data_IF_485740158556
#
_entry.id   IF_485740158556
#
_cell.length_a   1.000
_cell.length_b   1.000
_cell.length_c   1.000
_cell.angle_alpha   90.00
_cell.angle_beta   90.00
_cell.angle_gamma   90.00
#
_symmetry.space_group_name_H-M   'P 1'
#
loop_
_entity.id
_entity.type
_entity.pdbx_description
1 polymer ?
#
# COMPACT_ATOMS: atom_id res chain seq x y z
N UNK A 1 -5.39 1.85 -13.91
CA UNK A 1 -4.41 2.44 -13.46
C UNK A 1 -3.37 1.68 -13.03
N UNK A 2 -2.15 2.15 -12.57
CA UNK A 2 -0.78 1.39 -12.36
C UNK A 2 0.27 2.10 -11.34
N UNK A 3 1.28 1.48 -11.15
CA UNK A 3 1.92 1.88 -9.76
C UNK A 3 2.83 2.91 -10.10
N UNK A 4 2.95 3.81 -10.86
CA UNK A 4 3.23 5.46 -10.98
C UNK A 4 2.09 6.38 -10.92
N UNK A 5 0.95 5.73 -10.61
CA UNK A 5 -0.29 6.16 -10.45
C UNK A 5 -0.47 6.64 -8.62
N UNK A 6 -0.23 5.31 -8.36
CA UNK A 6 -0.30 5.03 -6.93
C UNK A 6 1.20 6.39 -6.24
N UNK A 7 2.18 5.74 -6.56
CA UNK A 7 3.57 6.14 -6.31
C UNK A 7 3.49 7.52 -6.39
N UNK A 8 2.80 8.17 -7.20
CA UNK A 8 2.73 9.72 -7.36
C UNK A 8 2.03 10.55 -6.19
N UNK A 9 1.06 9.62 -5.89
CA UNK A 9 -0.09 10.01 -4.62
C UNK A 9 0.56 10.00 -3.31
N UNK A 10 1.40 8.68 -3.36
CA UNK A 10 2.08 7.98 -1.90
C UNK A 10 3.55 8.94 -2.02
N UNK A 11 4.15 9.73 -2.68
CA UNK A 11 5.48 9.79 -2.91
C UNK A 11 5.81 10.94 -1.62
N UNK A 12 4.96 11.79 -1.26
CA UNK A 12 5.01 13.06 0.03
C UNK A 12 5.05 12.51 1.04
N UNK A 13 4.97 11.55 1.23
CA UNK A 13 4.46 10.78 2.69
C UNK A 13 6.02 10.20 2.85
N UNK A 14 6.30 9.67 3.97
CA UNK A 14 6.91 8.99 4.69
C UNK A 14 8.49 9.77 4.13
N UNK A 15 8.84 10.78 3.71
CA UNK A 15 10.00 11.52 3.10
C UNK A 15 10.48 10.95 2.23
N UNK A 16 9.42 10.29 1.11
CA UNK A 16 9.58 9.81 -0.35
C UNK A 16 9.65 8.32 -0.11
N UNK A 17 9.74 7.47 1.27
CA UNK A 17 10.24 6.01 1.52
C UNK A 17 8.75 4.91 1.16
N UNK A 18 8.94 5.59 -0.15
CA UNK A 18 8.07 4.75 -0.85
C UNK A 18 7.97 3.87 -1.63
N UNK A 19 7.68 2.32 -1.58
CA UNK A 19 8.27 1.54 -2.35
C UNK A 19 7.19 0.33 -3.38
N UNK A 20 7.00 0.22 -4.39
CA UNK A 20 6.22 -0.70 -5.17
C UNK A 20 6.72 -2.12 -4.90
N UNK A 21 5.88 -3.15 -4.39
CA UNK A 21 5.98 -4.32 -3.58
C UNK A 21 7.40 -4.60 -2.55
N UNK A 22 8.70 -4.12 -2.71
CA UNK A 22 9.59 -4.56 -1.53
C UNK A 22 10.33 -3.23 -1.56
N UNK A 23 10.65 -2.87 -0.32
CA UNK A 23 11.69 -2.10 0.27
C UNK A 23 12.93 -2.48 -0.14
N UNK A 24 14.24 -1.19 -0.76
CA UNK A 24 15.36 -1.84 -0.99
C UNK A 24 16.22 -2.40 0.10
N UNK A 25 16.50 -3.73 -0.08
CA UNK A 25 17.03 -4.68 0.52
C UNK A 25 19.05 -4.17 0.45
N UNK A 26 19.41 -4.55 1.88
CA UNK A 26 20.86 -4.81 2.06
C UNK A 26 21.43 -5.80 1.41
N UNK A 27 22.76 -6.39 1.69
CA UNK A 27 23.15 -7.15 1.10
C UNK A 27 22.98 -8.75 2.27
N UNK A 28 22.67 -8.07 3.51
CA UNK A 28 21.60 -9.45 4.35
C UNK A 28 20.43 -9.75 3.76
N UNK A 29 19.79 -9.13 3.05
CA UNK A 29 18.83 -9.54 2.16
C UNK A 29 17.20 -8.62 3.49
N UNK A 30 18.06 -7.33 4.30
CA UNK A 30 16.71 -6.85 5.03
C UNK A 30 16.69 -5.19 4.29
N UNK A 31 15.64 -4.80 4.47
CA UNK A 31 15.61 -3.40 4.44
C UNK A 31 16.45 -2.42 5.00
N UNK A 32 17.15 -2.25 3.47
CA UNK A 32 18.54 -1.18 3.96
C UNK A 32 17.48 0.55 4.09
N UNK A 33 16.33 0.40 4.23
CA UNK A 33 15.71 1.62 4.91
C UNK A 33 15.80 2.50 6.24
N UNK A 34 15.24 3.02 6.17
CA UNK A 34 15.13 3.30 7.95
C UNK A 34 13.12 3.59 8.12
N UNK A 35 12.66 3.42 9.20
CA UNK A 35 11.10 3.42 9.40
C UNK A 35 11.17 4.91 9.53
N UNK A 36 9.88 5.51 9.14
CA UNK A 36 8.41 5.01 8.62
C UNK A 36 9.42 4.49 7.14
N UNK A 37 8.34 3.54 6.78
CA UNK A 37 8.52 3.59 4.96
C UNK A 37 7.42 3.02 4.96
N UNK A 38 6.78 3.02 3.82
CA UNK A 38 5.55 2.39 3.04
C UNK A 38 5.74 1.33 1.79
N UNK A 39 4.84 0.30 1.49
CA UNK A 39 5.21 -0.28 0.53
C UNK A 39 3.53 -0.48 0.32
N UNK A 40 3.46 -0.31 -1.40
CA UNK A 40 2.22 -0.47 -2.06
C UNK A 40 2.67 -1.63 -2.91
N UNK A 41 1.35 -2.97 -3.53
CA UNK A 41 0.96 -3.47 -4.46
C UNK A 41 -0.53 -3.79 -5.20
N UNK A 42 -0.22 -4.03 -6.51
CA UNK A 42 -1.11 -4.01 -7.01
C UNK A 42 -1.24 -5.77 -7.13
N UNK A 43 -2.19 -6.54 -6.00
CA UNK A 43 -2.43 -7.65 -5.51
C UNK A 43 -3.11 -8.65 -6.92
N UNK A 44 -4.28 -8.01 -6.85
CA UNK A 44 -5.19 -8.71 -8.50
C UNK A 44 -5.50 -7.55 -9.39
N UNK A 45 -5.30 -8.09 -10.69
CA UNK A 45 -6.50 -7.11 -11.74
C UNK A 45 -7.39 -8.39 -12.58
N UNK A 46 -8.19 -8.40 -11.93
CA UNK A 46 -9.23 -9.47 -12.15
C UNK A 46 -9.66 -8.57 -13.81
N UNK A 47 -9.10 -8.58 -14.41
CA UNK A 47 -10.14 -9.07 -15.87
C UNK A 47 -10.82 -10.50 -15.87
N UNK A 48 -11.90 -10.43 -15.45
CA UNK A 48 -12.65 -11.68 -15.62
C UNK A 48 -13.40 -11.21 -17.22
N UNK A 49 -13.40 -11.78 -18.06
CA UNK A 49 -13.89 -12.13 -18.93
C UNK A 49 -15.31 -12.70 -19.51
N UNK A 50 -16.58 -12.24 -19.08
CA UNK A 50 -17.65 -12.52 -18.85
C UNK A 50 -18.28 -12.80 -20.15
N UNK A 51 -18.81 -13.56 -20.44
CA UNK A 51 -19.30 -14.06 -22.29
C UNK A 51 -21.12 -12.98 -22.00
N UNK A 52 -21.28 -12.28 -21.65
CA UNK A 52 -22.41 -11.72 -21.95
C UNK A 52 -22.48 -10.16 -21.01
N UNK A 53 -21.24 -9.21 -21.20
CA UNK A 53 -21.51 -8.09 -20.80
C UNK A 53 -19.97 -7.36 -20.24
N UNK A 54 -20.14 -5.99 -20.56
CA UNK A 54 -18.70 -5.78 -19.99
C UNK A 54 -18.53 -5.68 -18.48
N UNK A 55 -17.20 -6.27 -18.78
CA UNK A 55 -16.96 -6.82 -16.84
C UNK A 55 -16.42 -5.14 -16.19
N UNK A 56 -16.98 -4.98 -14.96
CA UNK A 56 -16.07 -4.02 -14.34
C UNK A 56 -15.06 -4.45 -13.49
N UNK A 57 -13.90 -4.23 -14.82
CA UNK A 57 -12.51 -4.26 -14.18
C UNK A 57 -12.61 -3.70 -12.55
N UNK A 58 -11.32 -4.67 -11.62
CA UNK A 58 -11.60 -4.28 -10.30
C UNK A 58 -10.59 -4.23 -9.60
N UNK A 59 -9.11 -3.26 -9.39
CA UNK A 59 -8.17 -3.68 -9.18
C UNK A 59 -7.83 -3.49 -7.39
N UNK A 60 -6.91 -4.61 -7.21
CA UNK A 60 -6.92 -4.93 -5.93
C UNK A 60 -5.68 -4.06 -5.01
N UNK A 61 -5.84 -3.41 -4.26
CA UNK A 61 -4.81 -2.23 -3.75
C UNK A 61 -4.46 -2.31 -2.57
N UNK A 62 -2.98 -3.17 -2.21
CA UNK A 62 -2.57 -2.80 -0.55
C UNK A 62 -1.27 -2.30 -0.40
N UNK A 63 -1.79 -1.16 0.91
CA UNK A 63 -0.69 -0.31 0.85
C UNK A 63 -0.54 -0.83 2.81
N UNK A 64 0.97 -1.32 2.68
CA UNK A 64 1.61 -1.44 4.12
C UNK A 64 2.71 -0.57 4.47
N UNK A 65 1.96 -0.26 5.76
CA UNK A 65 3.02 1.11 6.43
C UNK A 65 3.62 0.51 7.54
N UNK A 66 5.04 0.63 7.88
CA UNK A 66 6.16 -0.25 9.14
C UNK A 66 6.51 1.28 9.64
N UNK A 67 6.41 0.96 10.52
CA UNK A 67 6.67 2.51 11.60
C UNK A 67 7.38 1.81 13.13
N UNK A 68 8.09 2.44 13.85
CA UNK A 68 8.81 2.10 15.10
C UNK A 68 7.71 1.81 16.80
N UNK A 69 6.59 2.66 16.03
CA UNK A 69 5.67 3.00 17.03
C UNK A 69 3.67 2.23 16.40
N UNK A 70 3.34 1.88 17.35
CA UNK A 70 1.85 1.53 16.37
C UNK A 70 0.74 3.14 16.49
N UNK A 71 1.17 4.37 17.03
CA UNK A 71 0.72 5.69 16.45
C UNK A 71 1.29 6.21 15.33
N UNK A 72 2.63 6.26 14.80
CA UNK A 72 3.31 6.73 13.85
C UNK A 72 2.46 5.43 12.73
N UNK A 73 2.61 4.04 12.68
CA UNK A 73 1.89 3.36 11.42
C UNK A 73 0.37 3.41 11.30
N UNK A 74 -0.17 3.79 12.52
CA UNK A 74 -1.38 4.05 11.79
C UNK A 74 -1.54 5.54 11.60
N UNK A 75 -1.12 6.48 12.01
CA UNK A 75 -1.25 7.81 10.94
C UNK A 75 -1.09 8.07 10.44
N UNK A 76 0.29 7.29 9.63
CA UNK A 76 0.66 7.45 8.28
C UNK A 76 -0.16 6.42 7.24
N UNK A 77 -0.74 5.20 7.85
CA UNK A 77 -1.84 4.71 7.28
C UNK A 77 -3.17 5.58 6.45
N UNK A 78 -3.54 6.41 7.90
CA UNK A 78 -4.90 6.76 7.27
C UNK A 78 -4.36 8.17 6.40
N UNK A 79 -3.28 9.11 6.48
CA UNK A 79 -2.43 9.86 5.24
C UNK A 79 -2.53 9.23 4.49
N UNK A 80 -1.95 7.92 4.23
CA UNK A 80 -1.67 7.39 2.58
C UNK A 80 -2.97 6.73 2.63
N UNK A 81 -4.28 6.81 3.35
CA UNK A 81 -5.65 6.66 2.71
C UNK A 81 -5.94 7.99 2.28
N UNK A 82 -6.29 8.85 2.81
CA UNK A 82 -6.44 10.45 2.45
C UNK A 82 -5.86 10.86 1.09
N UNK A 83 -4.34 10.52 1.16
CA UNK A 83 -3.94 10.82 -0.21
C UNK A 83 -4.15 10.30 -1.72
N UNK A 84 -4.51 8.51 -1.41
CA UNK A 84 -5.24 7.92 -2.35
C UNK A 84 -7.22 8.05 -2.50
N UNK A 85 -7.71 9.36 -1.93
CA UNK A 85 -8.82 9.35 -2.07
C UNK A 85 -9.28 9.55 -3.55
N UNK A 86 -8.61 10.27 -4.32
CA UNK A 86 -8.79 10.80 -5.77
C UNK A 86 -9.14 9.36 -6.88
N UNK A 87 -8.58 7.78 -6.65
CA UNK A 87 -8.80 6.92 -6.91
C UNK A 87 -10.18 6.41 -6.78
N UNK A 88 -10.81 7.13 -5.70
CA UNK A 88 -12.18 6.70 -5.48
C UNK A 88 -12.32 4.79 -4.06
N UNK A 89 -11.41 4.96 -3.36
CA UNK A 89 -10.91 3.31 -2.71
C UNK A 89 -12.88 2.90 -2.79
N UNK A 90 -12.59 1.69 -2.74
CA UNK A 90 -14.10 1.00 -2.23
C UNK A 90 -13.38 -0.16 -1.15
N UNK A 91 -14.51 -0.55 -0.20
CA UNK A 91 -14.24 -1.90 0.28
C UNK A 91 -12.72 -1.87 1.18
N UNK A 92 -12.82 -0.61 1.60
CA UNK A 92 -11.48 -0.14 2.39
C UNK A 92 -11.29 -0.84 3.52
N UNK A 93 -10.40 -1.83 3.78
CA UNK A 93 -9.89 -2.48 5.20
C UNK A 93 -8.67 -1.73 5.41
N UNK A 94 -9.05 -2.22 6.93
CA UNK A 94 -7.32 -1.87 7.65
C UNK A 94 -6.87 -2.44 9.09
N UNK A 95 -5.85 -3.22 8.70
CA UNK A 95 -5.61 -4.55 9.03
C UNK A 95 -4.14 -3.79 10.10
N UNK A 96 -4.24 -3.63 11.75
CA UNK A 96 -3.36 -3.86 12.54
C UNK A 96 -1.96 -5.08 12.12
N UNK A 97 -0.98 -4.74 12.39
CA UNK A 97 0.11 -6.06 12.62
C UNK A 97 1.33 -5.66 13.05
N UNK A 98 1.55 -6.64 13.26
CA UNK A 98 3.38 -6.36 13.83
C UNK A 98 4.72 -7.20 13.31
N UNK A 99 5.55 -6.69 12.50
CA UNK A 99 6.26 -7.70 11.82
C UNK A 99 7.51 -7.81 12.85
N UNK A 100 7.43 -9.02 12.94
CA UNK A 100 8.68 -9.98 13.99
C UNK A 100 10.15 -9.64 14.19
N UNK A 101 10.10 -9.92 12.67
CA UNK A 101 11.74 -9.80 12.63
C UNK A 101 12.34 -8.72 12.49
N UNK A 102 11.75 -7.41 11.76
CA UNK A 102 12.50 -5.95 11.95
C UNK A 102 11.69 -5.41 13.33
N UNK A 103 11.00 -6.07 13.74
CA UNK A 103 10.39 -5.24 15.37
C UNK A 103 9.65 -4.05 15.31
N UNK A 104 8.76 -4.03 13.46
CA UNK A 104 8.30 -2.97 13.69
C UNK A 104 6.41 -3.33 13.89
N UNK A 105 6.07 -1.97 13.78
CA UNK A 105 4.38 -2.17 13.53
C UNK A 105 4.21 -1.71 12.19
N UNK A 106 3.13 -2.72 11.38
CA UNK A 106 2.88 -2.91 10.10
C UNK A 106 1.12 -2.46 10.20
N UNK A 107 1.08 -1.32 9.91
CA UNK A 107 -0.60 -0.86 9.49
C UNK A 107 -0.61 -0.89 8.03
N UNK A 108 -1.74 -2.07 7.79
CA UNK A 108 -1.85 -2.38 6.34
C UNK A 108 -3.31 -1.76 6.42
N UNK A 109 -3.36 -1.26 4.48
CA UNK A 109 -4.44 -0.66 3.99
C UNK A 109 -4.78 -1.77 2.45
N UNK A 110 -5.88 -2.33 2.91
CA UNK A 110 -6.22 -2.76 1.87
C UNK A 110 -8.03 -2.07 1.07
N UNK A 111 -7.92 -2.20 -0.18
CA UNK A 111 -8.96 -1.38 -0.72
C UNK A 111 -9.40 -1.49 -2.61
N UNK A 112 -10.51 -1.43 -3.03
CA UNK A 112 -10.41 -1.57 -4.33
C UNK A 112 -11.07 -0.47 -4.79
N UNK A 113 -10.09 -0.26 -6.14
CA UNK A 113 -10.22 0.55 -7.40
C UNK A 113 -10.88 -0.07 -8.71
N UNK A 114 -11.97 0.76 -9.03
CA UNK A 114 -12.81 0.75 -10.57
C UNK A 114 -11.82 1.64 -11.33
N UNK A 115 -10.82 1.39 -12.45
CA UNK A 115 -10.31 1.47 -13.20
C UNK A 115 -11.29 3.18 -14.71
#
# INVERSE_FOLDING_TARGET
>A
MNEDNIYALLSPLAEGRVYPYVAPLGSDGKPSVTPPWIIFSIVDDVSADVMCGQAESRVSVQVDVYATTITESRSLRDLALASLKSLNPTEVVKIPGYEPYYRLYRATLDFKVTP
#
